data_IF_702349563770
#
_entry.id   IF_702349563770
#
_cell.length_a   1.000
_cell.length_b   1.000
_cell.length_c   1.000
_cell.angle_alpha   90.00
_cell.angle_beta   90.00
_cell.angle_gamma   90.00
#
_symmetry.space_group_name_H-M   'P 1'
#
loop_
_entity.id
_entity.type
_entity.pdbx_description
1 polymer ?
#
# COMPACT_ATOMS: atom_id res chain seq x y z
N UNK A 1 -14.33 51.48 -3.20
CA UNK A 1 -13.09 49.98 -2.49
C UNK A 1 -13.52 49.16 -3.26
N UNK A 2 -12.25 48.56 -3.96
CA UNK A 2 -12.15 47.26 -5.18
C UNK A 2 -11.42 46.61 -4.12
N UNK A 3 -12.10 45.62 -4.42
CA UNK A 3 -11.58 43.88 -3.59
C UNK A 3 -10.36 43.29 -5.12
N UNK A 4 -9.43 43.53 -4.78
CA UNK A 4 -8.04 42.96 -5.21
C UNK A 4 -7.96 41.34 -5.45
N UNK A 5 -8.36 40.32 -6.78
CA UNK A 5 -8.17 39.35 -6.46
C UNK A 5 -6.80 38.81 -6.78
N UNK A 6 -6.76 37.71 -5.62
CA UNK A 6 -5.29 37.14 -5.28
C UNK A 6 -4.58 36.61 -6.65
N UNK A 7 -3.53 36.72 -7.25
CA UNK A 7 -2.50 36.72 -8.30
C UNK A 7 -2.24 35.03 -8.64
N UNK A 8 -3.04 34.18 -8.92
CA UNK A 8 -2.43 32.84 -9.66
C UNK A 8 -1.43 33.13 -10.44
N UNK A 9 -0.16 32.71 -9.91
CA UNK A 9 1.37 32.63 -10.90
C UNK A 9 0.99 32.30 -12.19
N UNK A 10 1.60 32.88 -13.47
CA UNK A 10 1.02 32.13 -14.59
C UNK A 10 1.95 30.93 -15.24
N UNK A 11 1.28 30.16 -15.35
CA UNK A 11 1.44 28.79 -15.66
C UNK A 11 2.56 28.86 -16.85
N UNK A 12 2.90 29.86 -17.47
CA UNK A 12 3.46 30.15 -18.68
C UNK A 12 2.95 29.87 -20.12
N UNK A 13 3.34 29.38 -21.18
CA UNK A 13 2.14 29.76 -22.78
C UNK A 13 2.34 28.46 -22.85
N UNK A 14 0.81 28.07 -23.11
CA UNK A 14 0.43 26.61 -23.20
C UNK A 14 1.33 26.31 -24.84
N UNK A 15 1.79 24.85 -25.39
CA UNK A 15 2.27 24.79 -26.36
C UNK A 15 1.92 23.59 -26.98
N UNK A 16 2.07 22.89 -28.06
CA UNK A 16 1.75 21.61 -28.61
C UNK A 16 3.57 21.09 -28.75
N UNK A 17 3.63 19.73 -28.02
CA UNK A 17 4.62 19.14 -28.84
C UNK A 17 5.09 18.41 -30.19
N UNK A 18 6.05 18.79 -30.37
CA UNK A 18 6.23 18.27 -31.80
C UNK A 18 7.13 17.28 -32.12
N UNK A 19 7.53 16.37 -30.74
CA UNK A 19 7.22 15.21 -30.99
C UNK A 19 6.80 14.26 -30.34
N UNK A 20 5.92 14.76 -30.01
CA UNK A 20 4.69 13.56 -28.87
C UNK A 20 3.45 14.22 -29.23
N UNK A 21 3.05 15.33 -29.78
CA UNK A 21 1.52 15.92 -29.81
C UNK A 21 0.80 16.51 -28.45
N UNK A 22 1.23 15.71 -27.41
CA UNK A 22 1.17 16.64 -26.24
C UNK A 22 1.00 17.96 -25.76
N UNK A 23 0.00 18.63 -25.43
CA UNK A 23 -0.66 19.95 -24.98
C UNK A 23 -0.12 20.30 -23.40
N UNK A 24 1.46 21.24 -23.40
CA UNK A 24 1.69 21.52 -22.27
C UNK A 24 1.97 22.72 -22.13
N UNK A 25 2.19 23.68 -20.80
CA UNK A 25 2.27 24.82 -20.55
C UNK A 25 3.79 24.84 -19.76
N UNK A 26 4.58 25.54 -20.74
CA UNK A 26 5.98 25.96 -20.68
C UNK A 26 6.45 26.31 -19.07
N UNK A 27 5.67 26.50 -17.71
CA UNK A 27 6.21 27.34 -17.01
C UNK A 27 6.93 28.21 -16.95
N UNK A 28 7.52 29.56 -17.85
CA UNK A 28 8.19 30.22 -18.25
C UNK A 28 9.61 29.67 -18.31
N UNK A 29 9.71 28.50 -18.71
CA UNK A 29 11.40 27.80 -19.01
C UNK A 29 11.48 27.90 -20.16
N UNK A 30 13.56 28.23 -19.94
CA UNK A 30 14.21 28.54 -21.22
C UNK A 30 15.49 27.69 -21.22
N UNK A 31 15.31 27.07 -22.49
CA UNK A 31 14.22 26.10 -23.45
C UNK A 31 13.14 26.03 -23.18
N UNK A 32 11.91 25.91 -23.69
CA UNK A 32 10.83 25.09 -23.05
C UNK A 32 10.93 23.69 -23.36
N UNK A 33 10.80 22.60 -22.28
CA UNK A 33 10.66 21.95 -22.42
C UNK A 33 9.11 20.76 -22.26
N UNK A 34 8.56 19.97 -22.80
CA UNK A 34 7.93 19.70 -22.97
C UNK A 34 7.76 18.33 -21.39
N UNK A 35 6.47 18.58 -20.71
CA UNK A 35 6.42 17.69 -19.73
C UNK A 35 6.05 16.14 -20.04
N UNK A 36 5.99 15.82 -21.35
CA UNK A 36 5.33 14.67 -21.22
C UNK A 36 6.61 13.06 -21.61
N UNK A 37 7.62 14.39 -22.50
CA UNK A 37 8.53 13.71 -22.62
C UNK A 37 9.88 14.36 -23.47
N UNK A 38 9.88 15.27 -22.46
CA UNK A 38 11.39 16.09 -22.10
C UNK A 38 12.15 16.85 -23.52
N UNK A 39 11.41 16.60 -25.00
CA UNK A 39 11.69 17.10 -25.68
C UNK A 39 11.80 18.94 -25.44
N UNK A 40 13.12 19.49 -26.17
CA UNK A 40 12.94 20.74 -25.86
C UNK A 40 12.59 21.57 -27.24
N UNK A 41 11.43 22.65 -27.31
CA UNK A 41 11.27 23.33 -28.52
C UNK A 41 12.09 24.06 -29.02
N UNK A 42 12.82 23.74 -30.11
CA UNK A 42 14.23 24.28 -30.90
C UNK A 42 14.86 23.35 -31.88
N UNK A 43 14.91 21.81 -31.51
CA UNK A 43 15.99 20.60 -32.49
C UNK A 43 14.98 20.84 -34.12
N UNK A 44 15.15 21.31 -34.39
CA UNK A 44 15.09 21.28 -36.24
C UNK A 44 15.38 20.11 -36.97
N UNK A 45 14.73 18.91 -36.77
CA UNK A 45 14.73 18.11 -37.85
C UNK A 45 15.61 18.06 -38.98
N UNK A 46 16.57 17.26 -39.45
CA UNK A 46 17.16 17.00 -40.55
C UNK A 46 15.78 16.14 -41.45
N UNK A 47 15.40 16.52 -42.61
CA UNK A 47 14.55 15.72 -43.32
C UNK A 47 15.53 15.07 -43.99
N UNK A 48 14.93 13.28 -44.21
CA UNK A 48 15.63 12.97 -45.04
C UNK A 48 14.21 12.52 -46.28
N UNK A 49 14.68 12.65 -47.22
CA UNK A 49 13.12 12.44 -48.32
C UNK A 49 12.40 11.19 -48.85
N UNK A 50 11.27 11.16 -49.31
CA UNK A 50 10.88 10.36 -49.66
C UNK A 50 10.78 9.22 -50.71
N UNK A 51 10.45 7.75 -50.27
CA UNK A 51 10.75 6.82 -51.50
C UNK A 51 9.49 5.60 -51.18
N UNK A 52 8.28 5.78 -52.00
CA UNK A 52 7.67 4.48 -52.47
C UNK A 52 6.93 3.46 -52.01
N UNK A 53 5.68 3.29 -51.92
CA UNK A 53 4.61 2.35 -51.70
C UNK A 53 5.36 1.23 -52.30
N UNK A 54 5.13 -0.06 -51.01
CA UNK A 54 5.24 -1.58 -51.57
C UNK A 54 4.19 -2.29 -50.31
N UNK A 55 3.12 -2.44 -51.15
CA UNK A 55 2.55 -3.52 -50.37
C UNK A 55 2.98 -5.18 -50.00
N UNK A 56 3.54 -5.49 -48.61
CA UNK A 56 3.41 -6.69 -48.43
C UNK A 56 2.75 -7.10 -47.49
N UNK A 57 2.13 -8.31 -47.89
CA UNK A 57 1.21 -8.93 -46.71
C UNK A 57 2.06 -9.44 -45.37
N UNK A 58 1.36 -9.34 -44.33
CA UNK A 58 1.64 -9.69 -42.93
C UNK A 58 1.70 -10.87 -42.99
N UNK A 59 2.95 -11.56 -42.53
CA UNK A 59 2.83 -13.20 -41.67
C UNK A 59 1.80 -13.27 -40.40
N UNK A 60 1.45 -14.60 -40.52
CA UNK A 60 0.39 -15.06 -39.23
C UNK A 60 1.06 -14.57 -37.96
N UNK A 61 0.68 -14.17 -36.67
CA UNK A 61 1.21 -14.09 -35.18
C UNK A 61 2.35 -14.98 -34.95
N UNK A 62 3.77 -14.61 -34.77
CA UNK A 62 4.74 -14.88 -34.07
C UNK A 62 3.77 -14.28 -32.27
N UNK A 63 4.42 -15.09 -31.46
CA UNK A 63 4.14 -14.87 -30.04
C UNK A 63 4.74 -14.03 -29.53
N UNK A 64 4.40 -13.13 -29.42
CA UNK A 64 4.91 -12.05 -28.70
C UNK A 64 5.63 -12.04 -27.34
N UNK A 65 6.69 -12.73 -27.31
CA UNK A 65 7.58 -12.67 -26.13
C UNK A 65 7.71 -11.49 -25.19
N UNK A 66 7.04 -11.72 -23.73
CA UNK A 66 7.45 -10.53 -22.92
C UNK A 66 8.45 -9.40 -22.71
N UNK A 67 8.14 -8.63 -23.65
CA UNK A 67 9.64 -7.59 -23.82
C UNK A 67 10.10 -7.11 -22.34
N UNK A 68 11.37 -7.51 -21.98
CA UNK A 68 12.09 -6.40 -21.01
C UNK A 68 12.05 -5.28 -21.18
N UNK A 69 11.65 -4.49 -20.15
CA UNK A 69 11.83 -3.27 -20.17
C UNK A 69 13.35 -2.76 -20.12
N UNK A 70 13.39 -1.76 -20.70
CA UNK A 70 14.75 -1.57 -21.43
C UNK A 70 15.39 -0.79 -20.15
N UNK A 71 16.52 -1.23 -19.78
CA UNK A 71 17.34 -0.72 -18.22
C UNK A 71 17.03 -1.52 -17.31
N UNK A 72 16.14 -2.46 -16.84
CA UNK A 72 16.39 -2.93 -15.52
C UNK A 72 16.91 -4.59 -15.77
N UNK A 73 17.79 -4.32 -15.30
CA UNK A 73 18.47 -5.95 -14.94
C UNK A 73 17.81 -6.88 -13.85
N UNK A 74 16.90 -7.84 -14.23
CA UNK A 74 16.59 -9.05 -13.35
C UNK A 74 17.22 -9.67 -12.95
N UNK A 75 17.67 -9.66 -11.50
CA UNK A 75 18.26 -11.38 -10.81
C UNK A 75 17.59 -12.83 -11.90
N UNK A 76 19.21 -13.70 -11.87
CA UNK A 76 18.40 -15.18 -12.25
C UNK A 76 17.45 -15.40 -11.62
N UNK A 77 17.00 -15.06 -10.42
CA UNK A 77 15.86 -16.00 -10.00
C UNK A 77 14.52 -15.31 -10.32
N UNK A 78 14.68 -14.17 -10.54
CA UNK A 78 13.44 -12.99 -10.61
C UNK A 78 13.25 -13.18 -12.05
N UNK A 79 13.99 -13.69 -13.48
CA UNK A 79 14.10 -14.56 -14.39
C UNK A 79 13.63 -15.32 -14.32
N UNK A 80 14.08 -16.41 -13.90
CA UNK A 80 13.39 -17.42 -13.86
C UNK A 80 11.82 -17.63 -13.25
N UNK A 81 11.53 -16.67 -12.44
CA UNK A 81 9.77 -16.43 -11.79
C UNK A 81 9.49 -15.74 -13.14
N UNK A 82 9.49 -15.17 -14.01
CA UNK A 82 9.15 -14.22 -15.15
C UNK A 82 9.11 -15.65 -16.17
N UNK A 83 9.91 -16.47 -16.42
CA UNK A 83 9.44 -17.38 -17.21
C UNK A 83 8.71 -18.57 -16.41
N UNK A 84 8.62 -18.58 -15.13
CA UNK A 84 7.98 -19.77 -14.86
C UNK A 84 6.17 -18.90 -14.49
N UNK A 85 6.07 -18.07 -14.50
CA UNK A 85 4.59 -17.49 -14.86
C UNK A 85 4.38 -17.13 -16.36
N UNK A 86 5.20 -17.24 -17.06
CA UNK A 86 4.85 -16.88 -18.64
C UNK A 86 4.53 -18.21 -19.24
N UNK A 87 5.46 -19.33 -18.33
CA UNK A 87 4.55 -20.92 -18.92
C UNK A 87 3.46 -21.17 -18.77
N UNK A 88 2.96 -20.66 -17.83
CA UNK A 88 1.96 -20.76 -16.27
C UNK A 88 0.59 -20.14 -17.12
N UNK A 89 0.71 -18.72 -17.28
CA UNK A 89 -0.18 -18.32 -18.22
C UNK A 89 -0.55 -18.72 -19.67
N UNK A 90 0.61 -19.27 -20.57
CA UNK A 90 0.51 -19.99 -21.65
C UNK A 90 -0.52 -21.72 -21.61
N UNK A 91 -0.57 -22.45 -20.06
CA UNK A 91 -0.89 -23.16 -20.02
C UNK A 91 -2.62 -23.37 -19.31
N UNK A 92 -2.79 -22.25 -18.61
CA UNK A 92 -4.26 -21.90 -18.15
C UNK A 92 -4.28 -22.72 -16.90
N UNK A 93 -3.18 -23.47 -16.59
CA UNK A 93 -3.45 -24.49 -15.20
C UNK A 93 -2.09 -24.82 -14.64
N UNK A 94 -2.15 -24.91 -13.08
CA UNK A 94 -3.50 -24.72 -12.36
C UNK A 94 -3.92 -22.79 -11.69
N UNK A 95 -5.24 -22.87 -11.76
CA UNK A 95 -5.73 -21.37 -11.71
C UNK A 95 -5.25 -20.63 -11.19
N UNK A 96 -4.53 -20.72 -9.88
CA UNK A 96 -3.70 -20.05 -9.01
C UNK A 96 -2.13 -20.26 -9.02
N UNK A 97 -1.14 -19.02 -9.20
CA UNK A 97 0.19 -19.34 -9.18
C UNK A 97 0.44 -18.72 -7.82
N UNK A 98 1.66 -19.41 -7.27
CA UNK A 98 1.67 -18.59 -6.01
C UNK A 98 3.55 -17.92 -6.06
N UNK A 99 3.59 -16.88 -6.45
CA UNK A 99 5.04 -16.19 -6.53
C UNK A 99 4.94 -15.52 -4.90
N UNK A 100 5.97 -16.29 -4.09
CA UNK A 100 5.89 -16.11 -2.44
C UNK A 100 7.37 -15.74 -2.66
N UNK A 101 7.88 -14.40 -1.57
CA UNK A 101 8.93 -14.35 -1.24
C UNK A 101 9.43 -13.51 -0.37
N UNK A 102 10.54 -13.56 0.47
CA UNK A 102 10.93 -12.18 2.02
C UNK A 102 10.70 -11.04 1.14
N UNK A 103 10.83 -9.99 2.50
CA UNK A 103 10.72 -8.69 2.08
C UNK A 103 11.91 -8.01 1.60
N UNK A 104 11.82 -7.43 0.59
CA UNK A 104 12.50 -7.05 -0.08
C UNK A 104 13.02 -7.19 -1.61
N UNK A 105 12.37 -8.52 -1.79
CA UNK A 105 13.02 -9.11 -3.13
C UNK A 105 11.99 -8.57 -4.69
N UNK A 106 11.33 -7.59 -4.10
CA UNK A 106 10.84 -7.11 -5.19
C UNK A 106 9.42 -7.36 -5.98
N UNK A 107 8.70 -8.33 -5.12
CA UNK A 107 7.79 -8.85 -6.00
C UNK A 107 7.05 -8.37 -6.49
N UNK A 108 5.94 -7.35 -6.21
CA UNK A 108 5.16 -6.03 -6.68
C UNK A 108 5.81 -5.52 -8.12
N UNK A 109 6.77 -5.37 -7.89
CA UNK A 109 7.29 -4.69 -9.51
C UNK A 109 7.83 -5.65 -9.97
N UNK A 110 8.21 -6.91 -9.64
CA UNK A 110 7.94 -8.35 -10.44
C UNK A 110 6.81 -8.60 -11.74
N UNK A 111 5.37 -8.43 -10.68
CA UNK A 111 4.20 -8.91 -11.10
C UNK A 111 3.46 -7.89 -11.93
N UNK A 112 4.14 -6.65 -11.66
CA UNK A 112 3.73 -4.91 -12.48
C UNK A 112 4.40 -5.69 -14.14
N UNK A 113 6.08 -6.11 -13.85
CA UNK A 113 6.34 -6.33 -15.31
C UNK A 113 6.02 -7.38 -16.18
N UNK A 114 5.29 -8.74 -14.78
CA UNK A 114 4.40 -9.52 -16.00
C UNK A 114 3.25 -9.57 -16.51
N UNK A 115 2.42 -8.65 -15.46
CA UNK A 115 1.43 -8.16 -15.46
C UNK A 115 1.40 -7.26 -17.00
N UNK A 116 2.45 -6.78 -17.33
CA UNK A 116 2.57 -5.61 -18.77
C UNK A 116 2.43 -6.45 -19.98
N UNK A 117 2.82 -7.83 -19.96
CA UNK A 117 3.03 -9.26 -21.03
C UNK A 117 1.68 -9.86 -20.59
N UNK A 118 0.90 -9.16 -19.92
CA UNK A 118 -0.46 -10.65 -20.24
C UNK A 118 -1.99 -10.31 -20.55
N UNK A 119 -2.51 -11.38 -21.35
CA UNK A 119 -3.11 -10.86 -22.85
C UNK A 119 -4.64 -10.16 -21.52
N UNK A 120 -5.43 -9.63 -22.24
CA UNK A 120 -6.45 -9.64 -21.59
C UNK A 120 -7.05 -8.49 -20.58
N UNK A 121 -5.82 -7.70 -20.36
CA UNK A 121 -5.64 -6.80 -19.53
C UNK A 121 -5.74 -7.68 -17.53
N UNK A 122 -5.18 -6.50 -16.92
CA UNK A 122 -4.82 -7.32 -15.43
C UNK A 122 -5.51 -6.55 -14.26
N UNK A 123 -6.14 -6.90 -13.76
CA UNK A 123 -6.75 -6.40 -12.41
C UNK A 123 -5.43 -6.39 -11.21
N UNK A 124 -5.22 -5.50 -10.67
CA UNK A 124 -4.31 -5.62 -9.13
C UNK A 124 -5.04 -5.22 -8.09
N UNK A 125 -5.12 -6.31 -7.05
CA UNK A 125 -5.90 -6.13 -6.18
C UNK A 125 -4.65 -6.31 -4.64
N UNK A 126 -5.12 -5.99 -3.51
CA UNK A 126 -4.37 -6.37 -2.04
C UNK A 126 -5.75 -6.66 -1.23
N UNK A 127 -5.01 -6.82 0.37
CA UNK A 127 -6.00 -7.19 0.83
C UNK A 127 -6.65 -6.00 1.43
N UNK A 128 -5.69 -4.98 1.90
CA UNK A 128 -6.16 -3.33 2.59
C UNK A 128 -5.89 -2.68 1.16
N UNK A 129 -6.62 -1.38 1.92
CA UNK A 129 -6.89 -0.42 0.80
C UNK A 129 -5.37 0.41 0.79
N UNK A 130 -4.57 0.43 2.03
CA UNK A 130 -2.92 0.84 2.07
C UNK A 130 -2.21 0.25 1.45
N UNK A 131 -2.18 -1.43 1.37
CA UNK A 131 -1.43 -1.97 0.27
C UNK A 131 -1.78 -1.64 -0.75
N UNK A 132 -3.29 -1.25 -1.34
CA UNK A 132 -3.72 -0.90 -2.77
C UNK A 132 -2.89 0.18 -3.19
N UNK A 133 -2.75 0.80 -2.31
CA UNK A 133 -1.79 2.31 -2.61
C UNK A 133 -0.50 2.44 -2.82
N UNK A 134 -0.10 1.71 -2.23
CA UNK A 134 1.69 1.59 -2.36
C UNK A 134 1.85 0.43 -3.79
N UNK A 135 0.58 -0.42 -4.29
CA UNK A 135 0.50 -1.02 -5.64
C UNK A 135 0.58 0.31 -6.33
N UNK A 136 -0.01 0.77 -5.96
CA UNK A 136 -0.06 2.28 -7.27
C UNK A 136 1.10 3.00 -7.19
N UNK A 137 1.37 3.70 -6.31
CA UNK A 137 2.92 4.03 -6.36
C UNK A 137 3.69 3.58 -6.66
N UNK A 138 3.41 2.43 -7.10
CA UNK A 138 4.73 1.00 -7.73
C UNK A 138 4.51 0.98 -9.43
N UNK A 139 3.00 1.33 -9.79
CA UNK A 139 2.67 1.14 -11.11
C UNK A 139 2.02 0.52 -11.55
N UNK A 140 1.26 -0.10 -9.99
CA UNK A 140 0.19 -1.05 -10.62
C UNK A 140 -1.22 -0.17 -10.87
N UNK A 141 -1.54 0.00 -12.30
CA UNK A 141 -2.39 0.98 -12.46
C UNK A 141 -3.77 0.35 -11.96
N UNK A 142 -4.88 1.13 -10.97
CA UNK A 142 -5.87 0.55 -10.96
C UNK A 142 -6.26 -0.58 -9.62
N UNK A 143 -4.92 -0.38 -9.07
CA UNK A 143 -5.01 -1.41 -8.12
C UNK A 143 -5.99 -1.02 -6.87
N UNK A 144 -6.86 -1.85 -6.39
CA UNK A 144 -7.78 -1.46 -5.11
C UNK A 144 -7.97 -3.12 -4.02
N UNK A 145 -8.87 -2.57 -3.32
CA UNK A 145 -8.68 -3.70 -2.14
C UNK A 145 -9.72 -4.91 -3.24
N UNK A 146 -9.33 -6.52 -2.56
CA UNK A 146 -10.05 -7.91 -3.26
C UNK A 146 -11.28 -7.19 -3.15
N UNK A 147 -12.00 -6.72 -2.05
CA UNK A 147 -13.52 -6.76 -1.66
C UNK A 147 -13.97 -6.15 -3.16
N UNK A 148 -13.10 -4.76 -2.84
CA UNK A 148 -13.69 -3.42 -4.10
C UNK A 148 -13.53 -4.21 -5.38
N UNK A 149 -12.36 -5.40 -5.79
CA UNK A 149 -12.36 -6.17 -7.01
C UNK A 149 -13.55 -6.95 -7.59
N UNK A 150 -13.99 -7.73 -6.25
CA UNK A 150 -15.00 -8.81 -6.34
C UNK A 150 -16.31 -8.80 -6.43
N UNK A 151 -16.72 -7.60 -5.48
CA UNK A 151 -18.00 -7.32 -4.65
C UNK A 151 -18.81 -5.75 -5.02
N UNK A 152 -20.36 -5.65 -5.27
CA UNK A 152 -20.93 -4.89 -5.28
C UNK A 152 -21.25 -4.69 -3.63
N UNK A 153 -21.99 -3.20 -3.35
CA UNK A 153 -22.55 -3.09 -2.44
C UNK A 153 -23.86 -2.79 -2.84
N UNK A 154 -24.69 -3.64 -2.47
CA UNK A 154 -26.50 -3.58 -2.26
C UNK A 154 -27.05 -3.11 -1.67
N UNK A 155 -28.43 -2.51 -1.33
CA UNK A 155 -29.16 -2.30 0.26
C UNK A 155 -30.02 -3.79 0.55
N UNK A 156 -29.49 -3.82 1.73
CA UNK A 156 -30.09 -5.04 2.12
C UNK A 156 -31.09 -4.85 3.03
N UNK A 157 -32.18 -5.91 3.65
CA UNK A 157 -32.75 -5.68 4.58
C UNK A 157 -32.48 -4.89 6.03
N UNK A 158 -33.33 -3.94 6.14
CA UNK A 158 -33.08 -2.56 7.22
C UNK A 158 -32.04 -1.30 6.73
N UNK A 159 -31.62 -1.48 5.22
CA UNK A 159 -31.11 -0.81 5.39
C UNK A 159 -29.54 -1.04 5.72
N UNK A 160 -29.20 -2.22 6.52
CA UNK A 160 -27.19 -2.22 6.46
C UNK A 160 -26.74 -2.73 4.63
N UNK A 161 -25.68 -2.46 4.40
CA UNK A 161 -25.47 -2.92 3.41
C UNK A 161 -24.57 -4.24 3.17
N UNK A 162 -25.22 -4.87 1.95
CA UNK A 162 -25.14 -6.35 2.29
C UNK A 162 -23.98 -6.20 0.68
N UNK A 163 -23.10 -7.38 0.81
CA UNK A 163 -21.97 -7.45 -0.20
C UNK A 163 -22.32 -8.47 -1.05
N UNK A 164 -22.37 -8.43 -2.27
CA UNK A 164 -22.60 -9.25 -3.66
C UNK A 164 -21.81 -9.60 -4.42
N UNK A 165 -21.45 -10.89 -4.88
CA UNK A 165 -20.22 -10.85 -5.92
C UNK A 165 -20.60 -10.19 -7.17
N UNK A 166 -20.00 -9.71 -7.69
CA UNK A 166 -19.92 -8.26 -8.84
C UNK A 166 -19.12 -9.11 -10.16
N UNK A 167 -20.42 -10.16 -10.70
CA UNK A 167 -20.27 -10.70 -11.84
C UNK A 167 -19.93 -10.51 -13.24
N UNK A 168 -19.80 -9.02 -13.50
CA UNK A 168 -20.19 -8.26 -14.59
C UNK A 168 -19.27 -7.28 -14.22
N UNK A 169 -17.95 -6.93 -13.07
CA UNK A 169 -17.12 -6.42 -12.42
C UNK A 169 -15.97 -6.51 -12.94
N UNK A 170 -15.04 -5.36 -12.75
CA UNK A 170 -13.37 -5.98 -13.38
C UNK A 170 -12.89 -7.35 -13.31
N UNK A 171 -12.94 -7.98 -12.12
CA UNK A 171 -12.69 -9.33 -12.05
C UNK A 171 -12.77 -9.81 -13.46
N UNK A 172 -14.10 -10.02 -13.64
CA UNK A 172 -15.03 -11.07 -14.69
C UNK A 172 -13.98 -10.97 -15.97
N UNK A 173 -13.54 -9.51 -15.99
CA UNK A 173 -13.12 -8.56 -17.23
C UNK A 173 -11.96 -8.86 -17.80
N UNK A 174 -11.33 -9.12 -16.38
CA UNK A 174 -9.82 -9.42 -16.10
C UNK A 174 -9.06 -10.61 -17.08
N UNK A 175 -7.92 -10.79 -17.78
CA UNK A 175 -7.26 -11.67 -18.31
C UNK A 175 -6.42 -12.50 -17.35
N UNK A 176 -5.95 -11.20 -16.25
CA UNK A 176 -4.85 -11.79 -15.08
C UNK A 176 -5.90 -11.79 -13.72
N UNK A 177 -5.46 -11.83 -13.05
CA UNK A 177 -5.71 -10.89 -11.49
C UNK A 177 -4.51 -11.34 -10.69
N UNK A 178 -4.01 -9.76 -10.43
CA UNK A 178 -3.16 -9.88 -9.42
C UNK A 178 -2.83 -9.82 -7.82
N UNK A 179 -3.10 -10.54 -6.98
CA UNK A 179 -2.91 -10.36 -5.26
C UNK A 179 -1.79 -10.30 -4.46
N UNK A 180 -1.67 -8.87 -4.38
CA UNK A 180 -0.92 -8.75 -3.40
C UNK A 180 -0.93 -8.96 -2.11
N UNK A 181 -0.20 -8.76 -0.43
CA UNK A 181 -0.44 -9.59 0.46
C UNK A 181 -1.53 -10.59 0.88
N UNK A 182 -1.38 -11.76 -0.13
CA UNK A 182 -1.99 -12.57 0.05
C UNK A 182 -2.14 -13.35 1.91
N UNK A 183 -0.93 -13.17 2.31
CA UNK A 183 -1.32 -13.91 3.98
C UNK A 183 -2.45 -13.47 4.51
N UNK A 184 -3.31 -12.41 4.52
CA UNK A 184 -4.09 -11.98 4.62
C UNK A 184 -5.65 -12.48 4.17
N UNK A 185 -5.75 -13.07 3.66
CA UNK A 185 -6.92 -13.79 2.76
C UNK A 185 -7.42 -15.40 3.27
N UNK A 186 -8.24 -14.97 3.51
CA UNK A 186 -8.86 -16.24 4.24
C UNK A 186 -9.47 -17.26 3.48
N UNK A 187 -10.00 -18.12 3.76
CA UNK A 187 -11.06 -19.39 3.03
C UNK A 187 -12.32 -18.64 2.06
N UNK A 188 -12.92 -17.97 2.98
CA UNK A 188 -14.14 -17.86 2.36
C UNK A 188 -13.69 -16.63 1.09
N UNK A 189 -13.13 -15.17 1.48
CA UNK A 189 -12.66 -14.43 0.41
C UNK A 189 -11.60 -14.98 -0.98
N UNK A 190 -11.11 -16.20 -0.11
CA UNK A 190 -10.18 -16.82 -1.68
C UNK A 190 -11.17 -17.67 -2.24
N UNK A 191 -12.46 -18.25 -1.94
CA UNK A 191 -13.46 -18.92 -2.49
C UNK A 191 -14.26 -17.99 -3.22
N UNK A 192 -14.69 -17.00 -3.26
CA UNK A 192 -15.27 -16.02 -3.97
C UNK A 192 -14.44 -15.38 -4.70
N UNK A 193 -13.09 -15.03 -4.92
CA UNK A 193 -12.02 -14.96 -5.62
C UNK A 193 -11.82 -15.97 -6.65
N UNK A 194 -11.57 -17.04 -6.54
CA UNK A 194 -11.85 -18.06 -7.52
C UNK A 194 -13.21 -18.47 -8.32
N UNK A 195 -14.08 -18.34 -7.60
CA UNK A 195 -15.57 -18.27 -8.42
C UNK A 195 -15.58 -17.51 -9.69
N UNK A 196 -14.81 -16.80 -9.80
CA UNK A 196 -14.34 -15.61 -11.68
C UNK A 196 -13.79 -16.69 -12.43
N UNK A 197 -13.29 -17.61 -11.95
CA UNK A 197 -12.23 -18.54 -13.19
C UNK A 197 -11.26 -17.83 -13.76
N UNK A 198 -10.98 -16.71 -13.66
CA UNK A 198 -9.53 -16.24 -13.82
C UNK A 198 -8.03 -16.85 -13.74
N UNK A 199 -7.11 -16.66 -14.22
CA UNK A 199 -5.61 -16.63 -13.42
C UNK A 199 -5.34 -16.09 -12.42
N UNK A 200 -4.87 -16.32 -11.36
CA UNK A 200 -4.52 -15.90 -10.34
C UNK A 200 -3.23 -15.86 -10.29
N UNK A 201 -2.56 -14.40 -9.89
CA UNK A 201 -1.18 -14.90 -9.67
C UNK A 201 -1.29 -14.23 -8.04
N UNK A 202 -0.90 -14.86 -6.82
CA UNK A 202 -0.75 -14.33 -5.82
C UNK A 202 0.79 -14.28 -5.02
N UNK A 203 0.72 -12.73 -4.43
CA UNK A 203 2.25 -12.21 -4.22
C UNK A 203 2.09 -12.45 -2.45
N UNK A 204 2.77 -12.96 -1.89
CA UNK A 204 3.09 -13.00 -0.34
C UNK A 204 4.57 -13.30 0.26
N UNK A 205 4.50 -13.20 1.55
CA UNK A 205 5.53 -13.66 2.26
C UNK A 205 4.90 -14.71 3.05
N UNK A 206 5.86 -16.03 2.88
CA UNK A 206 5.38 -17.25 4.09
C UNK A 206 5.45 -16.70 5.56
N UNK A 207 6.53 -15.73 5.41
CA UNK A 207 6.79 -15.89 7.13
C UNK A 207 6.01 -14.52 7.44
N UNK A 208 5.06 -13.53 7.25
CA UNK A 208 4.43 -12.85 7.37
C UNK A 208 3.04 -13.72 8.50
N UNK A 209 2.89 -12.37 9.39
CA UNK A 209 1.38 -12.70 9.98
C UNK A 209 0.51 -13.09 9.18
N UNK A 210 0.13 -14.26 9.81
CA UNK A 210 -1.19 -15.08 8.82
C UNK A 210 -2.78 -13.91 9.65
N UNK A 211 -4.31 -14.27 8.77
CA UNK A 211 -5.30 -13.58 9.13
C UNK A 211 -5.41 -13.40 10.88
N UNK A 212 -5.81 -12.93 11.76
CA UNK A 212 -6.39 -13.40 13.27
C UNK A 212 -7.09 -13.67 13.04
N UNK A 213 -8.06 -14.63 12.48
CA UNK A 213 -8.99 -15.49 12.18
C UNK A 213 -8.82 -16.26 11.24
N UNK A 214 -8.89 -18.02 11.36
CA UNK A 214 -8.20 -18.70 10.20
C UNK A 214 -6.92 -18.61 9.50
N UNK A 215 -6.67 -19.25 8.76
CA UNK A 215 -5.37 -19.80 7.93
C UNK A 215 -5.63 -18.64 6.77
N UNK A 216 -4.56 -18.26 6.31
CA UNK A 216 -3.99 -17.68 5.17
C UNK A 216 -4.28 -18.65 4.18
N UNK A 217 -5.25 -18.93 2.93
CA UNK A 217 -5.48 -19.59 2.22
C UNK A 217 -4.76 -19.71 1.20
N UNK A 218 -4.05 -19.12 0.99
CA UNK A 218 -3.15 -19.39 -0.40
C UNK A 218 -1.37 -19.61 -0.04
N UNK A 219 -1.43 -19.03 1.55
CA UNK A 219 0.39 -19.05 1.94
C UNK A 219 0.04 -20.71 2.84
N UNK A 220 -0.78 -21.24 2.90
CA UNK A 220 -1.12 -22.94 3.08
C UNK A 220 -0.46 -24.07 2.24
N UNK A 221 -0.45 -23.52 0.64
CA UNK A 221 0.13 -24.33 -0.05
C UNK A 221 1.58 -23.90 -0.61
N UNK A 222 2.20 -24.56 -0.94
CA UNK A 222 3.84 -24.33 -0.91
C UNK A 222 4.15 -23.81 -2.23
N UNK A 223 4.90 -22.79 -2.43
CA UNK A 223 5.22 -22.13 -3.71
C UNK A 223 5.87 -22.71 -5.13
N UNK A 224 4.46 -21.61 -5.92
CA UNK A 224 5.11 -22.54 -7.40
C UNK A 224 6.39 -21.66 -7.65
N UNK A 225 7.11 -20.75 -7.14
CA UNK A 225 8.14 -19.95 -7.25
C UNK A 225 8.29 -19.20 -5.69
N UNK A 226 9.68 -19.02 -5.16
CA UNK A 226 10.04 -18.64 -3.89
C UNK A 226 11.42 -17.91 -4.05
N UNK A 227 10.93 -16.69 -4.36
CA UNK A 227 12.60 -15.24 -4.38
C UNK A 227 12.91 -15.46 -3.14
N UNK A 228 14.14 -15.89 -3.05
CA UNK A 228 15.15 -15.45 -1.82
C UNK A 228 16.28 -15.01 -1.60
N UNK A 229 16.26 -14.81 -2.66
CA UNK A 229 17.86 -13.90 -3.31
C UNK A 229 17.32 -12.09 -3.44
N UNK A 230 17.98 -11.61 -2.06
CA UNK A 230 17.75 -9.98 -1.97
C UNK A 230 19.04 -9.08 -2.47
N UNK A 231 18.26 -8.26 -3.34
CA UNK A 231 19.09 -7.28 -4.16
C UNK A 231 20.26 -7.07 -3.59
N UNK A 232 21.92 -7.15 -3.85
CA UNK A 232 22.80 -7.13 -3.69
C UNK A 232 23.03 -5.72 -2.74
N UNK A 233 21.98 -4.95 -3.15
CA UNK A 233 21.73 -3.43 -2.33
C UNK A 233 21.02 -3.65 -1.10
N UNK A 234 19.98 -4.28 -1.03
CA UNK A 234 19.23 -4.60 0.31
C UNK A 234 19.77 -5.65 1.39
N UNK A 235 21.39 -6.76 0.70
CA UNK A 235 21.82 -7.15 1.58
C UNK A 235 22.77 -6.67 2.26
N UNK A 236 22.78 -5.18 2.83
CA UNK A 236 23.75 -4.89 3.67
C UNK A 236 22.81 -3.94 4.30
N UNK A 237 21.58 -3.90 3.99
CA UNK A 237 20.59 -3.60 4.48
C UNK A 237 20.76 -4.21 6.20
N UNK A 238 20.51 -3.38 7.27
CA UNK A 238 20.68 -3.77 8.89
C UNK A 238 19.08 -4.44 9.21
N UNK A 239 18.19 -4.17 8.76
CA UNK A 239 16.84 -4.57 8.82
C UNK A 239 16.54 -5.86 8.22
N UNK A 240 17.18 -6.29 6.76
CA UNK A 240 16.96 -7.24 6.55
C UNK A 240 18.00 -8.38 6.96
N UNK A 241 19.07 -7.92 7.41
CA UNK A 241 19.90 -8.70 8.42
C UNK A 241 19.15 -9.27 9.78
N UNK A 242 18.38 -8.48 10.44
CA UNK A 242 17.46 -8.77 11.42
C UNK A 242 16.67 -9.60 11.24
N UNK A 243 15.57 -9.35 10.28
CA UNK A 243 14.76 -10.08 10.04
C UNK A 243 15.05 -11.60 9.72
N UNK A 244 16.18 -11.98 8.87
CA UNK A 244 16.52 -13.05 8.43
C UNK A 244 16.99 -13.77 10.08
N UNK A 245 17.69 -13.37 11.13
CA UNK A 245 18.26 -14.21 11.99
C UNK A 245 16.74 -14.15 12.06
N UNK A 246 15.84 -13.26 12.74
CA UNK A 246 13.82 -14.22 13.32
C UNK A 246 13.52 -14.95 12.88
N UNK A 247 13.91 -14.62 10.57
CA UNK A 247 13.13 -16.15 10.55
C UNK A 247 14.29 -17.30 11.04
N UNK A 248 14.89 -17.38 10.87
CA UNK A 248 16.24 -18.25 11.36
C UNK A 248 16.24 -19.11 12.63
N UNK A 249 15.29 -18.30 13.27
CA UNK A 249 14.81 -18.75 15.03
C UNK A 249 15.70 -18.15 16.04
N UNK A 250 16.61 -17.08 15.11
CA UNK A 250 18.06 -16.82 16.36
C UNK A 250 17.00 -15.42 16.87
N UNK A 251 18.18 -15.05 17.73
CA UNK A 251 17.65 -13.89 18.52
C UNK A 251 17.90 -12.08 18.29
N UNK A 252 17.43 -11.43 18.69
CA UNK A 252 18.13 -10.11 17.95
C UNK A 252 19.33 -9.37 19.49
N UNK A 253 20.01 -9.49 19.17
CA UNK A 253 21.03 -8.93 19.99
C UNK A 253 20.82 -7.00 20.07
N UNK A 254 21.19 -6.79 21.69
CA UNK A 254 21.51 -5.15 21.61
C UNK A 254 22.49 -4.46 20.61
N UNK A 255 22.34 -3.72 21.00
CA UNK A 255 23.48 -2.76 19.17
C UNK A 255 23.05 -1.55 18.60
N UNK A 256 23.91 -1.45 17.70
CA UNK A 256 23.71 -0.59 16.70
C UNK A 256 23.95 -1.66 15.57
N UNK A 257 23.09 -1.36 14.54
CA UNK A 257 23.21 -1.58 12.77
C UNK A 257 23.37 -0.72 12.36
N UNK A 258 24.48 -0.26 11.90
CA UNK A 258 23.73 1.20 10.87
C UNK A 258 22.78 2.30 11.23
N UNK A 259 22.24 2.51 10.53
CA UNK A 259 21.45 3.55 11.03
C UNK A 259 19.98 2.39 11.80
N UNK A 260 19.90 1.08 12.32
CA UNK A 260 19.15 0.48 12.94
C UNK A 260 19.66 -0.02 14.29
N UNK A 261 18.55 0.10 15.27
CA UNK A 261 19.55 0.04 16.87
C UNK A 261 18.52 -1.13 17.15
N UNK A 262 18.89 -2.16 18.48
CA UNK A 262 18.39 -2.79 18.86
C UNK A 262 18.45 -2.16 20.34
N UNK A 263 17.52 -2.06 21.25
CA UNK A 263 17.89 -0.89 22.43
C UNK A 263 16.93 -1.67 23.40
N UNK A 264 17.63 -1.22 24.68
CA UNK A 264 16.72 -1.67 26.14
C UNK A 264 15.49 -0.78 26.73
N UNK A 265 14.58 -1.15 26.88
CA UNK A 265 13.32 -0.12 27.43
C UNK A 265 13.75 1.49 28.26
N UNK A 266 14.81 0.74 28.93
CA UNK A 266 15.51 1.83 29.57
C UNK A 266 16.09 2.98 29.18
N UNK A 267 16.70 2.29 28.20
CA UNK A 267 17.64 3.56 26.44
C UNK A 267 16.50 4.22 25.91
N UNK A 268 15.45 3.78 25.92
CA UNK A 268 14.19 4.72 25.07
C UNK A 268 14.29 6.59 25.32
N UNK A 269 14.21 7.13 24.58
CA UNK A 269 14.32 8.64 24.76
C UNK A 269 12.99 8.94 24.16
N UNK A 270 12.11 9.94 25.37
CA UNK A 270 11.20 10.93 24.31
C UNK A 270 11.07 10.86 23.54
N UNK A 271 12.46 11.80 22.72
CA UNK A 271 12.59 12.31 21.24
C UNK A 271 12.52 10.84 20.22
N UNK A 272 13.13 10.04 20.58
CA UNK A 272 13.27 9.19 19.55
C UNK A 272 11.85 8.19 19.33
N UNK A 273 11.15 8.49 20.45
CA UNK A 273 9.41 8.14 20.06
C UNK A 273 8.82 9.09 19.17
N UNK A 274 8.53 10.16 19.47
CA UNK A 274 8.32 11.38 19.00
C UNK A 274 8.80 11.69 17.31
N UNK A 275 10.16 11.38 17.24
CA UNK A 275 11.08 11.43 15.84
C UNK A 275 11.00 10.14 15.23
N UNK A 276 10.16 9.26 15.80
CA UNK A 276 9.45 8.12 14.38
C UNK A 276 8.82 8.05 13.39
N UNK A 277 8.53 7.65 12.55
CA UNK A 277 7.48 8.31 11.10
C UNK A 277 6.27 7.21 11.72
N UNK A 278 6.46 6.31 12.45
CA UNK A 278 5.66 5.68 12.97
C UNK A 278 6.26 4.06 13.84
N UNK A 279 5.34 4.21 15.31
CA UNK A 279 5.57 3.28 16.52
C UNK A 279 4.83 1.99 16.45
N UNK A 280 5.56 1.11 16.29
CA UNK A 280 4.39 -0.09 16.21
C UNK A 280 4.95 -0.70 17.66
N UNK A 281 3.78 -1.45 17.83
CA UNK A 281 3.04 -2.69 19.17
C UNK A 281 2.01 -3.38 19.00
N UNK A 282 2.05 -4.63 20.35
CA UNK A 282 1.98 -5.81 19.71
C UNK A 282 0.53 -5.51 20.08
N UNK A 283 -0.10 -5.15 21.41
CA UNK A 283 -1.68 -5.30 21.94
C UNK A 283 -2.91 -3.73 21.44
N UNK A 284 -4.12 -4.02 21.37
CA UNK A 284 -4.60 -2.66 21.22
C UNK A 284 -4.72 -1.64 22.82
N UNK A 285 -4.20 -2.40 23.97
CA UNK A 285 -3.84 -1.98 25.24
C UNK A 285 -2.94 -1.70 25.42
N UNK A 286 -1.86 -1.62 24.60
CA UNK A 286 -0.56 -1.01 24.27
C UNK A 286 -0.81 0.26 23.88
N UNK A 287 -1.50 0.18 22.36
CA UNK A 287 -1.54 0.93 21.54
C UNK A 287 -1.99 2.20 22.20
N UNK A 288 -3.61 1.87 22.50
CA UNK A 288 -3.86 3.11 23.42
C UNK A 288 -3.17 3.66 24.51
N UNK A 289 -2.54 3.17 25.43
CA UNK A 289 -1.37 3.86 26.37
C UNK A 289 -0.36 4.84 25.55
N UNK A 290 0.29 4.20 24.63
CA UNK A 290 1.06 4.31 23.64
C UNK A 290 0.59 5.60 22.92
N UNK A 291 -0.59 6.00 21.87
CA UNK A 291 -1.38 7.19 21.58
C UNK A 291 -1.22 8.06 23.15
N UNK A 292 -2.05 7.78 23.94
CA UNK A 292 -2.23 8.71 24.49
C UNK A 292 -0.49 9.52 25.12
N UNK A 293 0.35 8.57 25.46
CA UNK A 293 1.38 8.88 25.87
C UNK A 293 2.10 9.94 25.11
N UNK A 294 2.10 9.49 23.58
CA UNK A 294 2.37 10.58 22.94
C UNK A 294 1.86 12.01 22.83
N UNK A 295 0.55 11.81 22.66
CA UNK A 295 -0.24 12.91 22.34
C UNK A 295 0.62 13.72 23.45
N UNK A 296 0.13 13.45 25.03
CA UNK A 296 0.88 14.50 25.90
C UNK A 296 2.01 14.60 25.88
N UNK A 297 3.19 13.79 25.44
CA UNK A 297 4.80 14.46 24.81
C UNK A 297 4.62 15.46 23.79
N UNK A 298 3.28 15.81 22.79
CA UNK A 298 3.49 16.10 21.86
C UNK A 298 2.52 17.51 22.41
N UNK A 299 2.67 17.78 23.46
CA UNK A 299 1.60 19.32 24.29
C UNK A 299 -0.21 18.82 24.09
N UNK A 300 -0.08 17.49 23.46
CA UNK A 300 -1.84 17.90 23.82
C UNK A 300 -2.22 17.11 24.77
N UNK A 301 -2.68 18.02 25.94
CA UNK A 301 -3.86 17.75 27.37
C UNK A 301 -5.10 16.94 26.67
N UNK A 302 -5.78 17.69 26.02
CA UNK A 302 -6.91 17.46 25.37
C UNK A 302 -7.96 16.01 25.52
N UNK A 303 -9.04 15.39 26.10
CA UNK A 303 -9.79 14.53 25.79
C UNK A 303 -9.97 13.82 24.30
N UNK A 304 -10.16 14.64 23.75
CA UNK A 304 -11.00 14.80 22.51
C UNK A 304 -9.64 15.55 21.37
N UNK A 305 -9.95 15.16 19.86
CA UNK A 305 -8.52 15.49 18.80
C UNK A 305 -8.54 17.29 19.04
N UNK A 306 -7.34 17.37 18.84
CA UNK A 306 -7.15 18.86 18.63
C UNK A 306 -6.38 19.10 17.23
N UNK A 307 -6.22 19.98 16.64
CA UNK A 307 -5.67 20.50 15.68
C UNK A 307 -4.44 19.77 16.09
N UNK A 308 -3.37 20.05 14.67
CA UNK A 308 -2.44 18.94 14.62
C UNK A 308 -2.34 16.99 15.19
N UNK A 309 -3.09 16.99 15.37
CA UNK A 309 -3.35 15.44 16.41
C UNK A 309 -3.31 14.57 14.82
N UNK A 310 -2.82 13.21 15.05
CA UNK A 310 -2.76 12.13 14.28
C UNK A 310 -3.34 10.73 14.34
N UNK A 311 -4.45 10.71 13.19
CA UNK A 311 -5.93 9.70 13.64
C UNK A 311 -5.28 9.06 12.20
N UNK A 312 -5.36 7.63 12.82
CA UNK A 312 -5.80 6.05 11.97
C UNK A 312 -7.03 6.38 11.43
N UNK A 313 -7.77 5.96 9.96
CA UNK A 313 -9.16 5.53 9.52
C UNK A 313 -9.19 4.75 10.12
N UNK A 314 -10.34 3.89 10.45
CA UNK A 314 -11.07 2.08 10.75
C UNK A 314 -11.85 1.54 9.99
N UNK A 315 -12.41 2.45 9.10
CA UNK A 315 -13.27 2.17 7.77
C UNK A 315 -13.50 3.00 6.31
N UNK A 316 -13.28 2.15 5.45
CA UNK A 316 -13.22 2.49 4.07
C UNK A 316 -14.90 2.87 3.98
N UNK A 317 -14.51 4.22 3.20
CA UNK A 317 -15.72 5.05 2.64
C UNK A 317 -15.29 5.18 0.93
N UNK A 318 -15.60 4.99 -0.24
CA UNK A 318 -15.17 5.22 -1.08
C UNK A 318 -15.48 6.45 -1.80
N UNK A 319 -16.63 7.49 -1.42
CA UNK A 319 -16.97 8.59 -1.56
C UNK A 319 -16.18 9.90 -0.85
N UNK A 320 -15.96 9.63 0.45
CA UNK A 320 -14.82 10.62 0.60
C UNK A 320 -13.50 10.09 0.77
N UNK A 321 -13.31 9.10 0.31
CA UNK A 321 -11.58 8.60 -0.39
C UNK A 321 -10.85 8.38 0.94
N UNK A 322 -11.79 7.63 1.63
CA UNK A 322 -10.86 7.17 2.99
C UNK A 322 -10.91 5.76 3.14
N UNK A 323 -9.31 5.29 3.50
CA UNK A 323 -9.15 3.88 3.71
C UNK A 323 -8.73 3.28 5.09
N UNK A 324 -9.50 2.22 5.05
CA UNK A 324 -9.04 1.49 6.24
C UNK A 324 -7.04 1.32 6.63
N UNK A 325 -6.90 2.24 7.75
CA UNK A 325 -5.60 2.21 8.05
C UNK A 325 -4.49 3.38 7.33
N UNK A 326 -5.16 4.07 6.36
CA UNK A 326 -4.94 5.30 6.19
C UNK A 326 -4.38 6.24 7.38
N UNK A 327 -3.28 7.36 7.14
CA UNK A 327 -3.22 8.40 8.14
C UNK A 327 -3.49 9.55 8.06
N UNK A 328 -3.69 10.56 8.92
CA UNK A 328 -4.36 11.69 8.46
C UNK A 328 -4.11 12.28 9.72
N UNK A 329 -4.02 13.88 9.38
CA UNK A 329 -3.76 14.63 10.47
C UNK A 329 -4.87 15.80 10.14
N UNK A 330 -5.08 16.29 11.96
CA UNK A 330 -6.40 16.81 11.82
C UNK A 330 -5.80 18.65 11.98
N UNK A 331 -6.24 18.90 10.38
CA UNK A 331 -6.35 20.55 10.05
C UNK A 331 -6.85 21.29 10.64
N UNK A 332 -7.83 21.43 11.24
CA UNK A 332 -9.15 22.40 11.37
C UNK A 332 -10.29 21.45 12.33
N UNK A 333 -10.65 21.86 13.78
CA UNK A 333 -11.80 21.68 14.11
C UNK A 333 -12.72 22.64 14.38
N UNK A 334 -14.46 22.22 13.58
CA UNK A 334 -15.24 22.71 13.71
C UNK A 334 -16.25 22.43 15.30
N UNK A 335 -15.70 21.92 16.16
CA UNK A 335 -16.10 21.91 17.68
C UNK A 335 -16.91 20.33 17.37
N UNK A 336 -17.90 20.20 18.37
CA UNK A 336 -18.45 18.84 18.96
C UNK A 336 -19.96 19.54 18.86
N UNK A 337 -20.62 18.28 18.08
CA UNK A 337 -21.92 18.66 17.91
C UNK A 337 -22.81 16.89 18.41
N UNK A 338 -23.54 17.18 19.41
CA UNK A 338 -24.28 15.87 19.84
C UNK A 338 -23.42 14.84 19.61
N UNK A 339 -22.22 14.71 20.79
CA UNK A 339 -21.24 13.87 20.44
C UNK A 339 -19.90 13.66 19.28
N UNK A 340 -20.15 14.12 18.27
CA UNK A 340 -19.48 13.88 16.90
C UNK A 340 -18.62 14.88 16.90
N UNK A 341 -17.55 14.86 17.17
CA UNK A 341 -16.10 15.88 17.05
C UNK A 341 -16.48 15.54 15.10
N UNK A 342 -16.55 17.60 14.55
CA UNK A 342 -16.57 17.43 13.69
C UNK A 342 -14.94 18.25 13.16
N UNK A 343 -14.23 17.69 12.17
CA UNK A 343 -13.29 18.23 11.35
C UNK A 343 -12.72 18.18 10.22
N UNK A 344 -11.81 18.84 9.86
CA UNK A 344 -11.60 18.84 8.34
C UNK A 344 -9.52 17.95 8.78
N UNK A 345 -9.88 16.98 7.98
CA UNK A 345 -8.34 15.61 8.21
C UNK A 345 -7.21 15.80 6.67
N UNK A 346 -6.18 16.09 6.94
CA UNK A 346 -5.63 15.98 5.94
C UNK A 346 -4.51 14.24 5.91
N UNK A 347 -4.27 13.98 4.73
CA UNK A 347 -3.98 12.82 4.47
C UNK A 347 -2.36 13.10 4.22
N UNK A 348 -1.57 11.78 4.76
CA UNK A 348 -0.10 11.68 5.21
C UNK A 348 0.11 10.60 3.94
N UNK A 349 -0.85 10.14 3.20
CA UNK A 349 -0.34 8.99 2.69
C UNK A 349 -0.35 9.30 1.16
N UNK A 350 0.60 8.84 0.25
CA UNK A 350 1.16 9.82 -0.98
C UNK A 350 0.01 9.13 -2.11
N UNK A 351 -0.27 9.88 -2.50
CA UNK A 351 -1.40 8.99 -3.53
C UNK A 351 -2.70 9.06 -3.28
N UNK A 352 -3.37 9.28 -2.05
CA UNK A 352 -4.35 9.55 -1.57
C UNK A 352 -5.11 11.01 -1.71
N UNK A 353 -6.57 11.29 -1.16
CA UNK A 353 -7.11 12.21 -1.24
C UNK A 353 -6.67 12.86 -0.65
N UNK A 354 -5.95 14.35 -0.91
CA UNK A 354 -5.50 15.33 0.11
C UNK A 354 -6.36 15.60 1.46
N UNK A 355 -7.72 16.30 1.10
CA UNK A 355 -8.41 16.42 2.38
C UNK A 355 -9.64 16.38 2.60
N UNK A 356 -10.18 16.15 3.66
CA UNK A 356 -11.82 15.70 3.82
C UNK A 356 -12.31 15.94 5.17
N UNK A 357 -13.82 16.54 4.83
CA UNK A 357 -14.34 16.87 6.10
C UNK A 357 -15.13 15.45 6.86
N UNK A 358 -14.80 15.25 7.95
CA UNK A 358 -15.44 14.09 8.73
C UNK A 358 -16.23 14.41 10.10
N UNK A 359 -17.18 13.90 10.18
CA UNK A 359 -17.89 13.65 11.95
C UNK A 359 -17.67 12.13 12.50
N UNK A 360 -16.70 12.45 13.45
CA UNK A 360 -16.61 11.15 14.43
C UNK A 360 -16.97 10.87 16.13
N UNK A 361 -17.80 10.23 16.46
CA UNK A 361 -18.63 10.25 17.73
C UNK A 361 -17.49 9.97 18.71
N UNK A 362 -17.17 10.66 19.71
CA UNK A 362 -16.45 10.73 20.57
C UNK A 362 -16.32 9.25 21.18
N UNK A 363 -16.80 8.43 21.37
CA UNK A 363 -16.52 7.38 21.52
C UNK A 363 -15.50 6.35 21.01
N UNK A 364 -15.14 6.37 19.88
CA UNK A 364 -14.13 6.09 19.13
C UNK A 364 -12.37 6.93 19.95
N UNK A 365 -12.82 7.68 20.35
CA UNK A 365 -11.12 8.08 21.00
C UNK A 365 -11.76 8.07 22.34
N UNK A 366 -12.94 7.75 22.72
CA UNK A 366 -12.99 7.58 24.72
C UNK A 366 -12.45 6.18 24.94
N UNK A 367 -12.57 4.78 23.58
CA UNK A 367 -12.30 3.25 23.54
C UNK A 367 -13.66 2.62 23.95
N UNK A 368 -14.46 3.31 23.67
CA UNK A 368 -16.13 2.90 23.74
C UNK A 368 -16.55 2.43 22.80
N UNK A 369 -15.90 2.97 21.48
CA UNK A 369 -16.69 2.38 20.11
C UNK A 369 -17.91 1.16 19.75
N UNK A 370 -17.48 0.23 21.33
CA UNK A 370 -18.28 -0.94 21.04
C UNK A 370 -19.57 -1.26 21.51
N UNK A 371 -19.82 0.54 22.06
CA UNK A 371 -20.96 0.69 23.01
C UNK A 371 -21.74 1.18 21.97
N UNK A 372 -21.67 1.87 21.05
CA UNK A 372 -22.15 2.56 19.81
C UNK A 372 -23.55 2.00 19.82
N UNK A 373 -24.67 2.32 19.35
CA UNK A 373 -25.80 1.80 18.76
C UNK A 373 -25.27 2.03 17.27
N UNK A 374 -25.78 0.98 16.94
CA UNK A 374 -25.47 0.72 14.76
C UNK A 374 -26.20 1.97 14.63
N UNK A 375 -27.26 2.23 14.63
CA UNK A 375 -27.41 3.74 13.78
C UNK A 375 -26.60 4.85 14.46
N UNK A 376 -25.52 4.64 15.43
CA UNK A 376 -24.98 6.19 15.69
C UNK A 376 -23.65 5.88 14.97
N UNK A 377 -22.88 4.50 15.10
CA UNK A 377 -22.00 4.39 14.40
C UNK A 377 -21.81 4.18 12.80
N UNK A 378 -23.20 4.50 12.16
CA UNK A 378 -23.36 4.34 10.70
C UNK A 378 -23.77 5.82 10.44
N UNK A 379 -23.64 6.60 11.15
CA UNK A 379 -23.56 8.35 11.04
C UNK A 379 -21.91 8.71 11.25
N UNK A 380 -21.42 8.35 11.65
CA UNK A 380 -19.90 8.09 12.31
C UNK A 380 -18.96 7.82 11.15
N UNK A 381 -18.09 8.88 10.72
CA UNK A 381 -17.02 7.99 10.19
C UNK A 381 -16.47 7.71 11.29
N UNK A 382 -15.17 6.28 11.03
CA UNK A 382 -14.42 5.94 12.25
C UNK A 382 -12.96 6.09 11.84
N UNK A 383 -12.45 6.63 13.26
CA UNK A 383 -11.27 7.30 13.47
C UNK A 383 -10.64 6.99 14.69
N UNK A 384 -9.26 6.64 15.17
CA UNK A 384 -8.86 6.94 16.29
C UNK A 384 -7.22 7.00 16.06
N UNK A 385 -6.96 7.72 17.35
CA UNK A 385 -5.37 7.89 16.90
C UNK A 385 -4.55 7.43 16.57
N UNK A 386 -3.66 8.01 15.48
CA UNK A 386 -2.57 6.82 15.27
C UNK A 386 -1.15 7.48 15.31
N UNK A 387 -1.05 7.73 16.58
CA UNK A 387 0.90 8.00 16.44
C UNK A 387 1.75 6.41 17.01
N UNK A 388 0.49 5.70 17.39
CA UNK A 388 1.14 3.99 17.49
C UNK A 388 -0.23 3.35 16.61
N UNK A 389 0.08 2.05 16.32
CA UNK A 389 -0.09 0.81 15.71
C UNK A 389 -0.16 -0.47 16.33
N UNK A 390 -1.01 -1.41 16.37
CA UNK A 390 -0.46 -2.86 16.00
C UNK A 390 -0.08 -3.22 15.21
N UNK A 391 1.13 -4.18 14.86
CA UNK A 391 1.66 -4.55 13.99
C UNK A 391 0.77 -5.56 13.06
N UNK A 392 -0.41 -6.01 13.57
CA UNK A 392 -1.39 -6.25 12.60
C UNK A 392 -1.89 -5.14 11.63
N UNK A 393 -2.28 -4.17 12.82
CA UNK A 393 -2.67 -2.93 11.83
C UNK A 393 -1.66 -2.62 10.57
N UNK A 394 -0.55 -2.59 10.72
CA UNK A 394 0.86 -2.11 9.88
C UNK A 394 0.62 -2.65 8.89
N UNK A 395 0.32 -4.05 8.53
CA UNK A 395 0.71 -4.77 7.65
C UNK A 395 0.25 -4.70 6.33
N UNK A 396 0.91 -4.17 5.05
CA UNK A 396 0.62 -3.66 4.04
C UNK A 396 1.29 -1.97 4.11
N UNK A 397 1.58 -1.80 5.08
CA UNK A 397 2.12 -0.52 5.39
C UNK A 397 3.67 -0.52 5.20
N UNK A 398 4.21 0.83 5.15
CA UNK A 398 5.67 1.06 5.15
C UNK A 398 6.11 1.86 5.56
N UNK A 399 7.28 2.54 6.24
CA UNK A 399 8.14 3.80 6.84
C UNK A 399 9.10 3.94 6.93
N UNK A 400 9.52 5.05 6.34
CA UNK A 400 11.38 5.13 6.50
C UNK A 400 11.85 4.84 7.78
N UNK A 401 11.37 5.89 9.03
CA UNK A 401 11.77 5.04 10.29
C UNK A 401 10.44 4.78 11.54
N UNK A 402 11.01 3.39 11.84
CA UNK A 402 10.21 3.09 12.63
C UNK A 402 10.54 2.59 13.62
N UNK A 403 10.10 2.79 15.12
CA UNK A 403 10.01 1.93 16.50
C UNK A 403 8.91 1.19 17.09
N UNK A 404 9.76 -0.40 16.78
CA UNK A 404 8.86 -0.92 17.48
C UNK A 404 9.24 -1.37 18.60
N UNK A 405 8.35 -1.82 19.58
CA UNK A 405 8.42 -2.05 20.68
C UNK A 405 8.20 -3.47 20.83
N UNK A 406 9.12 -4.14 21.19
CA UNK A 406 9.16 -6.13 21.20
C UNK A 406 7.74 -6.49 22.24
N UNK A 407 6.47 -6.78 21.98
CA UNK A 407 5.53 -7.53 22.15
C UNK A 407 5.54 -8.98 21.79
N UNK A 408 5.95 -9.25 21.25
CA UNK A 408 6.03 -10.79 20.40
C UNK A 408 5.91 -11.91 21.36
N UNK A 409 6.16 -11.65 22.62
CA UNK A 409 5.90 -12.74 23.83
C UNK A 409 4.60 -13.04 23.77
N UNK A 410 3.94 -11.96 23.43
CA UNK A 410 2.10 -11.81 23.98
C UNK A 410 1.17 -13.65 22.57
N UNK A 411 2.15 -13.70 21.64
CA UNK A 411 1.72 -14.03 20.18
C UNK A 411 2.23 -15.34 20.26
N UNK A 412 2.84 -16.03 21.22
CA UNK A 412 2.87 -17.19 20.98
C UNK A 412 3.41 -18.07 20.35
N UNK A 413 2.97 -18.96 19.50
CA UNK A 413 3.60 -19.87 18.18
C UNK A 413 3.84 -18.89 16.90
N UNK A 414 3.29 -17.83 16.86
CA UNK A 414 3.90 -16.58 16.13
C UNK A 414 4.83 -15.62 16.58
N UNK A 415 5.00 -15.58 17.60
CA UNK A 415 6.19 -14.96 17.74
C UNK A 415 7.03 -14.48 16.84
N UNK A 416 7.90 -15.38 15.89
CA UNK A 416 8.86 -14.96 14.80
C UNK A 416 8.32 -14.58 14.33
N UNK A 417 7.09 -14.58 13.40
CA UNK A 417 5.92 -14.16 12.33
C UNK A 417 5.97 -12.60 12.89
N UNK A 418 5.36 -12.54 14.15
CA UNK A 418 4.94 -11.29 14.76
C UNK A 418 6.39 -10.34 14.62
N UNK A 419 7.20 -10.46 14.92
CA UNK A 419 8.37 -9.82 15.06
C UNK A 419 8.93 -9.18 13.92
N UNK A 420 9.06 -10.49 12.63
CA UNK A 420 9.91 -10.71 11.16
C UNK A 420 8.91 -9.53 10.70
N UNK A 421 7.45 -9.45 11.03
CA UNK A 421 6.74 -8.15 10.35
C UNK A 421 6.54 -6.87 10.82
N UNK A 422 6.60 -6.48 11.96
CA UNK A 422 6.99 -5.45 12.57
C UNK A 422 8.69 -4.76 12.38
N UNK A 423 9.37 -5.82 11.79
CA UNK A 423 10.98 -5.16 11.39
C UNK A 423 10.63 -4.41 9.84
N UNK A 424 9.82 -5.82 9.06
CA UNK A 424 9.75 -5.36 7.91
C UNK A 424 9.15 -4.33 7.62
N UNK A 425 8.36 -3.24 8.53
CA UNK A 425 7.59 -2.52 7.90
C UNK A 425 8.51 -1.41 7.84
N UNK A 426 9.80 -1.32 8.70
CA UNK A 426 10.64 -0.34 8.32
C UNK A 426 11.42 0.05 6.91
N UNK A 427 11.59 1.13 6.15
CA UNK A 427 12.22 1.03 4.66
C UNK A 427 13.65 1.19 4.64
N UNK A 428 14.11 2.32 6.20
CA UNK A 428 15.47 2.72 6.41
C UNK A 428 16.28 2.42 7.39
N UNK A 429 15.05 3.14 8.41
CA UNK A 429 15.70 3.25 9.83
C UNK A 429 14.50 2.55 10.71
N UNK A 430 15.64 1.61 11.94
CA UNK A 430 14.51 0.95 12.26
C UNK A 430 15.23 1.23 14.11
N UNK A 431 14.30 1.51 15.20
CA UNK A 431 14.72 0.93 16.65
C UNK A 431 13.80 -0.09 17.11
N UNK A 432 13.97 -1.09 17.58
CA UNK A 432 14.08 -2.03 18.28
C UNK A 432 14.31 -2.33 19.75
N UNK A 433 12.73 -1.92 20.42
CA UNK A 433 12.53 -1.89 22.24
C UNK A 433 12.74 -2.94 22.26
N UNK A 434 13.29 -3.94 23.45
CA UNK A 434 13.16 -5.43 24.36
C UNK A 434 12.70 -4.85 25.85
#
# INVERSE_FOLDING_TARGET
>A
MTKKKPAFGRLGTKRQCLACGAKYYDLNRKPPACSRCGATAGAKGVGTDAGAAGTAERPPDAQAEPQRPIGREWSAEQTQAIDAVGRWLKKGEPQVFRLFGYAGVGKTTLARHIAEGARGGTAFAAFTGKAALVMRAKGCAGATTIHALIYRATEGEEGAPTFTLNSDGPASRAGLIVIDECSMVDAELARDLLSFGKPILVLGDPFQLPPVKGGGFFTDGAPDVMLTHIHRQAHDNPIIRLSEVVRSGGELKDGAYGETRVIRRAAVEAADVLGADQVLVGTNRTRRAYNQRMRELSGFGEPLPVAGDRLVCLRNDRTKGLINGGLWRVETLAGVKKDFVRMTLRSEDEGARSSVKVAVHKAFFEGQESELAYTLRRESEEFDYGYALTVHKAQGSQWDNVMLFDESFAFREHRARWLYTGLTRAARRLTVVR
#
